data_IF_314924741300
#
_entry.id   IF_314924741300
#
_cell.length_a   1.000
_cell.length_b   1.000
_cell.length_c   1.000
_cell.angle_alpha   90.00
_cell.angle_beta   90.00
_cell.angle_gamma   90.00
#
_symmetry.space_group_name_H-M   'P 1'
#
loop_
_entity.id
_entity.type
_entity.pdbx_description
1 polymer ?
#
# COMPACT_ATOMS: atom_id res chain seq x y z
N UNK A 1 0.87 -66.96 -38.83
CA UNK A 1 0.01 -65.95 -38.52
C UNK A 1 0.49 -65.16 -37.95
N UNK A 2 1.35 -63.87 -37.99
CA UNK A 2 1.96 -63.00 -36.51
C UNK A 2 0.97 -61.97 -36.63
N UNK A 3 0.74 -61.71 -35.18
CA UNK A 3 -0.04 -60.81 -33.99
C UNK A 3 1.20 -59.61 -34.08
N UNK A 4 0.81 -58.64 -34.55
CA UNK A 4 2.14 -56.94 -34.22
C UNK A 4 1.52 -56.47 -33.03
N UNK A 5 1.90 -56.84 -32.35
CA UNK A 5 1.52 -55.88 -31.13
C UNK A 5 1.57 -54.80 -31.15
N UNK A 6 1.08 -53.24 -31.27
CA UNK A 6 1.53 -52.21 -31.32
C UNK A 6 1.62 -51.54 -30.42
N UNK A 7 2.37 -51.03 -29.46
CA UNK A 7 2.58 -50.79 -27.84
C UNK A 7 2.75 -49.40 -28.33
N UNK A 8 1.36 -48.54 -28.11
CA UNK A 8 1.20 -47.05 -27.54
C UNK A 8 2.03 -46.70 -26.43
N UNK A 9 3.00 -46.18 -27.27
CA UNK A 9 3.43 -45.23 -25.45
C UNK A 9 2.73 -43.65 -25.22
N UNK A 10 2.11 -43.80 -24.86
CA UNK A 10 1.18 -42.38 -24.33
C UNK A 10 2.31 -41.88 -23.29
N UNK A 11 3.21 -41.14 -23.73
CA UNK A 11 4.17 -39.71 -22.96
C UNK A 11 3.30 -38.67 -22.37
N UNK A 12 2.78 -38.51 -21.85
CA UNK A 12 2.31 -37.67 -20.52
C UNK A 12 3.25 -36.66 -20.13
N UNK A 13 3.16 -35.73 -21.01
CA UNK A 13 3.93 -34.46 -20.78
C UNK A 13 3.19 -33.47 -19.99
N UNK A 14 3.45 -33.96 -18.52
CA UNK A 14 3.10 -32.98 -17.64
C UNK A 14 3.81 -31.47 -17.79
N UNK A 15 3.18 -30.52 -18.54
CA UNK A 15 3.56 -29.34 -18.37
C UNK A 15 3.52 -28.45 -16.77
N UNK A 16 4.65 -28.48 -16.48
CA UNK A 16 5.66 -27.83 -15.20
C UNK A 16 4.39 -26.59 -15.22
N UNK A 17 3.69 -25.92 -14.82
CA UNK A 17 3.39 -24.39 -14.91
C UNK A 17 3.97 -24.11 -13.63
N UNK A 18 5.55 -23.34 -14.27
CA UNK A 18 6.46 -22.37 -13.42
C UNK A 18 5.30 -21.07 -12.87
N UNK A 19 5.57 -20.96 -11.49
CA UNK A 19 4.70 -19.56 -10.95
C UNK A 19 5.88 -18.93 -10.93
N UNK A 20 5.70 -17.74 -12.11
CA UNK A 20 6.69 -17.16 -11.59
C UNK A 20 6.41 -16.11 -10.07
N UNK A 21 7.01 -15.86 -9.73
CA UNK A 21 6.91 -15.01 -8.33
C UNK A 21 6.88 -13.94 -8.89
N UNK A 22 6.13 -13.01 -8.89
CA UNK A 22 5.74 -11.37 -9.43
C UNK A 22 6.59 -11.08 -8.46
N UNK A 23 7.53 -10.04 -8.47
CA UNK A 23 8.55 -9.14 -7.37
C UNK A 23 7.01 -7.96 -7.84
N UNK A 24 6.71 -8.27 -6.10
CA UNK A 24 6.23 -6.77 -5.97
C UNK A 24 7.06 -5.84 -6.14
N UNK A 25 7.08 -4.38 -6.25
CA UNK A 25 7.30 -3.25 -6.12
C UNK A 25 6.42 -2.10 -5.66
N UNK A 26 6.90 -1.09 -4.29
CA UNK A 26 6.06 -0.40 -3.73
C UNK A 26 6.53 0.79 -5.12
N UNK A 27 5.58 1.58 -4.99
CA UNK A 27 5.43 2.74 -6.20
C UNK A 27 6.42 3.75 -5.32
N UNK A 28 7.06 4.78 -5.86
CA UNK A 28 8.22 5.47 -5.44
C UNK A 28 7.41 6.88 -4.58
N UNK A 29 7.71 7.41 -4.06
CA UNK A 29 7.39 8.28 -3.33
C UNK A 29 6.92 9.50 -3.94
N UNK A 30 5.43 10.00 -3.83
CA UNK A 30 5.60 11.29 -4.49
C UNK A 30 5.87 12.65 -3.88
N UNK A 31 5.95 13.58 -4.25
CA UNK A 31 6.22 15.22 -3.88
C UNK A 31 5.05 15.61 -3.37
N UNK A 32 5.44 16.60 -2.01
CA UNK A 32 4.28 17.59 -1.37
C UNK A 32 4.88 19.00 -0.63
N UNK A 33 4.29 19.48 -0.20
CA UNK A 33 4.57 20.50 0.49
C UNK A 33 4.98 20.26 1.74
N UNK A 34 5.72 20.60 2.32
CA UNK A 34 6.32 20.71 3.52
C UNK A 34 6.80 21.83 3.90
N UNK A 35 6.32 22.73 4.89
CA UNK A 35 6.90 24.14 5.31
C UNK A 35 6.31 24.02 6.85
N UNK A 36 7.03 24.54 7.55
CA UNK A 36 6.46 25.57 8.73
C UNK A 36 6.13 23.90 9.87
N UNK A 37 6.45 22.64 9.84
CA UNK A 37 5.95 21.97 10.46
C UNK A 37 4.49 21.18 10.28
N UNK A 38 4.33 21.90 8.75
CA UNK A 38 3.17 20.99 8.21
C UNK A 38 3.70 20.39 7.04
N UNK A 39 2.75 19.24 6.68
CA UNK A 39 2.78 18.80 5.41
C UNK A 39 1.43 18.83 4.81
N UNK A 40 1.44 19.21 3.46
CA UNK A 40 0.69 19.86 2.72
C UNK A 40 0.13 19.05 1.51
N UNK A 41 -0.77 18.44 0.86
CA UNK A 41 -1.02 17.50 0.36
C UNK A 41 -2.93 18.02 -0.99
N UNK A 42 -2.44 18.82 -1.95
CA UNK A 42 -3.65 19.02 -2.63
C UNK A 42 -4.89 18.12 -2.97
N UNK A 43 -5.87 18.23 -2.99
CA UNK A 43 -7.03 17.06 -3.71
C UNK A 43 -6.64 16.89 -4.78
N UNK A 44 -6.58 17.81 -5.52
CA UNK A 44 -6.02 16.99 -7.14
C UNK A 44 -5.13 16.45 -7.44
N UNK A 45 -4.51 15.84 -6.71
CA UNK A 45 -3.12 15.34 -6.76
C UNK A 45 -3.41 13.51 -6.08
N UNK A 46 -4.47 13.69 -5.37
CA UNK A 46 -4.94 12.55 -4.35
C UNK A 46 -6.43 11.86 -4.85
N UNK A 47 -7.28 12.84 -6.13
CA UNK A 47 -8.17 12.54 -6.00
C UNK A 47 -8.83 11.51 -7.08
N UNK A 48 -8.21 10.76 -7.33
CA UNK A 48 -8.23 9.43 -8.57
C UNK A 48 -8.97 8.42 -8.02
N UNK A 49 -8.71 8.05 -6.74
CA UNK A 49 -9.24 7.00 -6.30
C UNK A 49 -8.13 5.89 -6.14
N UNK A 50 -6.90 6.39 -6.55
CA UNK A 50 -5.60 5.58 -6.83
C UNK A 50 -4.72 5.24 -5.22
N UNK A 51 -3.94 4.64 -5.09
CA UNK A 51 -3.09 5.29 -3.48
C UNK A 51 -2.09 5.84 -4.10
N UNK A 52 -1.71 6.85 -3.20
CA UNK A 52 -0.89 7.72 -3.17
C UNK A 52 0.29 7.74 -1.95
N UNK A 53 1.54 7.30 -2.14
CA UNK A 53 1.98 7.26 -1.84
C UNK A 53 3.12 8.27 -1.14
N UNK A 54 3.84 8.88 0.28
CA UNK A 54 4.20 9.74 0.60
C UNK A 54 5.81 9.44 1.58
N UNK A 55 6.80 9.92 1.52
CA UNK A 55 7.74 9.85 2.38
C UNK A 55 8.21 11.40 3.94
N UNK A 56 8.38 10.71 4.73
CA UNK A 56 8.40 11.93 5.53
C UNK A 56 9.80 11.33 6.57
N UNK A 57 10.86 12.42 6.84
CA UNK A 57 11.82 12.32 7.44
C UNK A 57 11.38 12.84 8.70
N UNK A 58 11.18 12.20 9.86
CA UNK A 58 10.66 12.68 11.09
C UNK A 58 12.18 13.30 11.68
N UNK A 59 11.42 13.98 12.88
CA UNK A 59 13.01 14.77 13.89
C UNK A 59 14.17 13.55 14.36
N UNK A 60 13.82 12.84 14.55
CA UNK A 60 14.77 11.31 15.00
C UNK A 60 15.51 10.96 13.50
N UNK A 61 15.26 10.83 12.87
CA UNK A 61 16.05 10.75 11.43
C UNK A 61 15.35 10.05 10.66
N UNK A 62 14.37 8.78 11.08
CA UNK A 62 13.35 8.02 10.56
C UNK A 62 13.10 8.31 9.41
N UNK A 63 12.83 7.62 8.39
CA UNK A 63 12.78 7.82 7.09
C UNK A 63 11.10 7.01 7.19
N UNK A 64 9.79 7.43 7.12
CA UNK A 64 8.45 6.79 6.96
C UNK A 64 7.99 7.25 5.60
N UNK A 65 7.06 6.12 5.90
CA UNK A 65 6.16 6.70 4.80
C UNK A 65 4.97 6.69 5.18
N UNK A 66 3.69 7.72 4.32
CA UNK A 66 2.53 7.64 4.79
C UNK A 66 1.74 7.30 3.26
N UNK A 67 0.10 6.82 3.24
CA UNK A 67 -0.46 6.97 1.92
C UNK A 67 -1.45 7.56 2.11
N UNK A 68 -2.29 8.05 0.91
CA UNK A 68 -3.50 9.06 1.21
C UNK A 68 -4.40 7.80 -0.29
N UNK A 69 -5.83 8.14 -0.39
CA UNK A 69 -6.36 7.28 -0.92
C UNK A 69 -8.11 7.92 -0.60
N UNK A 70 -8.17 8.88 -2.05
CA UNK A 70 -9.79 8.94 -1.74
C UNK A 70 -10.84 7.73 -2.05
N UNK A 71 -11.53 7.68 -0.75
CA UNK A 71 -12.64 6.79 -0.38
C UNK A 71 -14.16 6.95 -1.62
N UNK A 72 -14.51 5.86 -2.17
CA UNK A 72 -15.84 6.14 -2.08
C UNK A 72 -16.57 6.49 -1.79
N UNK A 73 -17.54 7.91 -2.14
CA UNK A 73 -18.33 8.88 -1.45
C UNK A 73 -17.61 10.05 -0.74
N UNK A 74 -16.34 10.45 -1.48
CA UNK A 74 -15.43 11.43 -1.53
C UNK A 74 -14.44 11.48 -0.17
N UNK A 75 -14.32 11.16 0.76
CA UNK A 75 -13.48 10.98 2.21
C UNK A 75 -12.41 10.45 1.98
N UNK A 76 -11.36 11.10 2.16
CA UNK A 76 -10.06 10.15 2.52
C UNK A 76 -9.55 9.78 3.10
N UNK A 77 -9.06 8.81 3.38
CA UNK A 77 -7.96 7.70 4.23
C UNK A 77 -6.77 8.15 4.14
N UNK A 78 -6.54 8.37 5.10
CA UNK A 78 -5.05 8.87 5.34
C UNK A 78 -4.34 7.79 6.52
N UNK A 79 -3.12 7.36 6.46
CA UNK A 79 -2.58 6.25 7.43
C UNK A 79 -1.04 6.29 7.02
N UNK A 80 -0.60 5.13 7.42
CA UNK A 80 1.18 5.22 7.63
C UNK A 80 0.76 4.28 6.35
N UNK A 81 2.12 4.17 5.92
CA UNK A 81 2.67 2.98 4.81
C UNK A 81 2.89 1.36 5.53
N UNK A 82 2.12 1.47 6.74
CA UNK A 82 2.99 0.56 7.62
C UNK A 82 1.24 -0.27 8.37
N UNK A 83 1.61 -1.07 9.10
CA UNK A 83 0.40 -1.62 10.11
C UNK A 83 0.96 -2.38 11.22
N UNK A 84 0.20 -2.71 12.24
CA UNK A 84 0.46 -3.00 13.53
C UNK A 84 0.45 -4.81 13.21
N UNK A 85 0.46 -5.42 12.57
CA UNK A 85 0.63 -7.02 12.37
C UNK A 85 2.01 -7.34 11.25
N UNK A 86 2.42 -6.13 10.32
CA UNK A 86 2.86 -6.35 9.51
C UNK A 86 4.30 -5.68 9.47
N UNK A 87 4.32 -4.18 10.30
CA UNK A 87 5.31 -3.20 10.26
C UNK A 87 5.25 -2.76 9.00
N UNK A 88 6.07 -1.73 8.54
CA UNK A 88 6.59 -0.90 7.76
C UNK A 88 6.77 -1.71 5.97
N UNK A 89 6.25 -2.82 5.85
CA UNK A 89 6.29 -3.67 4.50
C UNK A 89 5.25 -3.01 3.48
N UNK A 90 4.77 -1.90 3.87
CA UNK A 90 3.82 -1.52 2.90
C UNK A 90 2.97 -1.32 2.44
N UNK A 91 1.95 -1.18 1.37
CA UNK A 91 0.82 -1.63 0.77
C UNK A 91 1.07 -1.30 -1.35
N UNK A 92 0.48 -1.80 -1.38
CA UNK A 92 0.29 -1.80 -3.28
C UNK A 92 -0.90 -2.02 -3.59
N UNK A 93 -1.10 -1.48 -4.72
CA UNK A 93 -2.47 -1.69 -5.74
C UNK A 93 -2.55 -2.47 -6.68
N UNK A 94 -3.75 -3.39 -6.75
CA UNK A 94 -3.59 -4.73 -7.38
C UNK A 94 -5.23 -4.65 -8.16
N UNK A 95 -5.90 -4.80 -9.11
CA UNK A 95 -6.91 -5.26 -9.81
C UNK A 95 -8.11 -3.82 -8.32
N UNK A 96 -7.65 -2.93 -8.38
CA UNK A 96 -8.34 -1.69 -7.46
C UNK A 96 -8.55 -1.97 -6.33
N UNK A 97 -7.97 -3.21 -5.80
CA UNK A 97 -7.93 -3.49 -4.28
C UNK A 97 -6.03 -3.10 -3.52
N UNK A 98 -6.65 -2.32 -2.18
CA UNK A 98 -5.16 -2.31 -1.59
C UNK A 98 -4.84 -3.34 -0.82
N UNK A 99 -3.28 -3.61 -1.24
CA UNK A 99 -3.16 -5.23 -0.62
C UNK A 99 -1.73 -4.90 0.55
N UNK A 100 -1.71 -5.41 1.78
CA UNK A 100 -0.88 -5.24 2.08
C UNK A 100 0.56 -6.58 1.45
N UNK A 101 1.71 -5.63 1.63
CA UNK A 101 2.70 -6.75 1.19
C UNK A 101 3.42 -7.60 1.86
N UNK A 102 3.02 -7.57 2.96
CA UNK A 102 3.39 -8.97 3.75
C UNK A 102 2.27 -10.30 3.78
N UNK A 103 1.69 -9.75 4.40
CA UNK A 103 0.38 -10.68 4.32
C UNK A 103 -0.89 -11.06 3.36
N UNK A 104 -0.16 -10.23 2.02
CA UNK A 104 -0.70 -10.27 0.80
C UNK A 104 -2.91 -10.25 1.07
N UNK A 105 -3.30 -9.65 2.27
CA UNK A 105 -4.61 -9.19 3.00
C UNK A 105 -4.92 -7.91 1.64
N UNK A 106 -6.19 -8.07 1.20
CA UNK A 106 -6.98 -6.84 0.63
C UNK A 106 -7.70 -5.76 2.04
N UNK A 107 -7.32 -5.08 1.58
CA UNK A 107 -7.28 -3.95 2.85
C UNK A 107 -9.07 -3.62 2.22
N UNK A 108 -10.21 -3.19 3.29
CA UNK A 108 -11.40 -2.57 3.30
C UNK A 108 -11.22 -1.12 2.86
N UNK A 109 -11.62 -0.59 1.92
CA UNK A 109 -11.22 0.64 1.44
C UNK A 109 -11.92 1.76 2.81
N UNK A 110 -12.99 1.45 2.71
CA UNK A 110 -13.53 2.01 3.70
C UNK A 110 -13.41 2.26 5.20
N UNK A 111 -11.94 1.05 5.38
CA UNK A 111 -11.71 1.29 7.04
C UNK A 111 -10.28 1.90 7.06
N UNK A 112 -9.56 2.20 5.73
CA UNK A 112 -8.77 3.16 5.68
C UNK A 112 -8.64 4.27 6.46
N UNK A 113 -8.05 4.56 7.66
CA UNK A 113 -8.11 5.62 8.60
C UNK A 113 -8.82 5.25 9.93
N UNK A 114 -8.97 4.01 9.81
CA UNK A 114 -9.10 2.85 11.72
C UNK A 114 -8.47 2.16 11.87
N UNK A 115 -8.05 2.58 13.09
CA UNK A 115 -7.20 1.66 13.33
C UNK A 115 -7.43 -0.05 13.42
N UNK A 116 -6.60 -1.40 13.38
CA UNK A 116 -7.04 -2.43 13.32
C UNK A 116 -6.22 -3.37 12.80
N UNK A 117 -5.61 -4.92 12.83
CA UNK A 117 -5.34 -5.36 12.34
C UNK A 117 -4.34 -4.83 11.44
N UNK A 118 -4.52 -5.64 9.88
CA UNK A 118 -3.58 -4.91 8.61
C UNK A 118 -4.05 -3.81 8.05
N UNK A 119 -5.30 -3.02 8.21
CA UNK A 119 -5.25 -1.37 7.94
C UNK A 119 -4.00 -0.89 8.51
N UNK A 120 -3.54 0.26 7.34
CA UNK A 120 -2.69 1.34 7.70
C UNK A 120 -2.90 1.95 8.75
N UNK A 121 -1.94 2.05 10.07
CA UNK A 121 -1.82 2.98 11.10
C UNK A 121 -2.65 4.29 11.27
N UNK A 122 -3.85 4.45 11.88
CA UNK A 122 -4.07 5.79 11.37
C UNK A 122 -2.91 7.36 11.40
N UNK A 123 -3.53 8.32 10.72
CA UNK A 123 -2.80 9.41 10.35
C UNK A 123 -3.59 10.60 10.47
N UNK A 124 -3.55 11.36 11.64
CA UNK A 124 -4.81 12.55 11.82
C UNK A 124 -4.26 13.90 10.97
N UNK A 125 -5.43 13.88 10.19
CA UNK A 125 -5.44 15.28 9.60
C UNK A 125 -6.29 16.00 9.72
N UNK A 126 -6.39 17.68 8.92
CA UNK A 126 -7.25 18.09 8.76
C UNK A 126 -7.61 18.75 7.34
N UNK A 127 -8.61 19.25 6.91
CA UNK A 127 -9.01 19.32 5.79
C UNK A 127 -8.83 21.13 5.68
N UNK A 128 -8.41 22.12 4.52
CA UNK A 128 -8.63 23.28 4.25
C UNK A 128 -8.02 23.57 3.17
N UNK A 129 -9.14 24.43 2.24
CA UNK A 129 -9.14 24.86 0.93
C UNK A 129 -8.29 24.03 -0.04
N UNK A 130 -9.35 22.78 0.25
CA UNK A 130 -8.87 21.69 -0.92
C UNK A 130 -8.05 20.93 -0.58
N UNK A 131 -7.04 20.80 0.38
CA UNK A 131 -5.71 20.22 1.14
C UNK A 131 -5.97 19.55 1.92
N UNK A 132 -5.60 18.49 2.05
CA UNK A 132 -5.02 17.40 3.57
C UNK A 132 -3.79 18.48 4.32
N UNK A 133 -3.88 18.59 4.85
CA UNK A 133 -3.42 19.18 5.96
C UNK A 133 -2.66 18.32 6.81
N UNK A 134 -1.32 17.86 7.16
CA UNK A 134 -0.68 16.57 8.58
C UNK A 134 0.00 17.46 9.15
N UNK A 135 0.31 17.76 10.94
CA UNK A 135 0.91 18.53 11.22
C UNK A 135 2.23 17.19 11.39
N UNK A 136 3.61 17.85 11.18
CA UNK A 136 4.73 16.89 11.24
C UNK A 136 4.80 16.38 12.65
N UNK A 137 4.14 16.66 13.68
CA UNK A 137 4.03 16.43 15.43
C UNK A 137 3.44 14.76 15.27
N UNK A 138 2.45 14.92 14.16
CA UNK A 138 1.85 13.63 14.30
C UNK A 138 2.48 12.78 13.56
N UNK A 139 3.45 12.87 12.61
CA UNK A 139 4.33 12.05 11.71
C UNK A 139 5.51 11.28 13.38
N UNK A 140 5.87 12.17 13.47
CA UNK A 140 6.80 12.52 14.22
C UNK A 140 6.92 11.46 15.28
N UNK A 141 5.15 11.26 16.20
CA UNK A 141 5.15 10.99 17.33
C UNK A 141 4.50 9.53 16.47
N UNK A 142 4.77 8.86 15.27
CA UNK A 142 4.37 7.49 14.78
C UNK A 142 5.81 6.78 14.38
N UNK A 143 6.68 7.51 14.50
CA UNK A 143 8.48 7.14 13.77
C UNK A 143 8.50 6.39 13.56
N UNK A 144 8.25 5.01 15.25
CA UNK A 144 8.63 4.06 15.77
C UNK A 144 8.12 3.00 15.37
N UNK A 145 7.26 2.74 14.17
CA UNK A 145 6.81 2.25 13.31
C UNK A 145 7.59 1.52 11.95
N UNK A 146 8.85 2.59 12.31
CA UNK A 146 9.65 2.35 11.11
C UNK A 146 10.86 2.47 11.18
N UNK A 147 11.28 1.55 12.78
CA UNK A 147 12.84 1.45 13.35
C UNK A 147 12.73 -0.27 13.59
#
# INVERSE_FOLDING_TARGET
>A
WSICAMVMVVLTMTVGVARSTEVITLSPPEKYSLSQGVATITFAQVADGHLHRFQYTAKDGTVMRFIIIKKNGGAYGVGLDACENCGDAGYYEKDGKIICKRCEVAINLATIGFKGGCNPIPVDYTTQNGKIVIQTSVLDALSSHFQ
#
